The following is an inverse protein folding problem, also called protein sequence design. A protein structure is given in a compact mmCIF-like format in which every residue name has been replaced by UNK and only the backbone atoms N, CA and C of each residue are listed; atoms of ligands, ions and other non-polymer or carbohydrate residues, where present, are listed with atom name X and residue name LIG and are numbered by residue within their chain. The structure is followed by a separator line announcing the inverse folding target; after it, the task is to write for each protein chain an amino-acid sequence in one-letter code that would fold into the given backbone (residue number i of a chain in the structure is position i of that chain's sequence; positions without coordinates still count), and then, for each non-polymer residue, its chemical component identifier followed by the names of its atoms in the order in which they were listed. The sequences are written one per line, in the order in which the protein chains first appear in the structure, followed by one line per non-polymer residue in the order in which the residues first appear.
data_IF_459196529418
#
_entry.id   IF_459196529418
#
_cell.length_a   1.000
_cell.length_b   1.000
_cell.length_c   1.000
_cell.angle_alpha   90.00
_cell.angle_beta   90.00
_cell.angle_gamma   90.00
#
_symmetry.space_group_name_H-M   'P 1'
#
loop_
_entity.id
_entity.type
_entity.pdbx_description
1 polymer ?
#
# COMPACT_ATOMS: atom_id res chain seq x y z
N UNK A 1 -13.31 -4.79 26.00
CA UNK A 1 -11.40 -4.67 25.31
C UNK A 1 -11.44 -5.57 24.23
N UNK A 2 -10.69 -4.80 23.88
CA UNK A 2 -9.90 -5.40 21.69
C UNK A 2 -8.72 -6.38 22.11
N UNK A 3 -9.02 -6.67 23.31
CA UNK A 3 -7.69 -8.00 23.73
C UNK A 3 -8.03 -9.31 22.91
N UNK A 4 -9.38 -9.37 22.64
CA UNK A 4 -9.69 -10.65 22.00
C UNK A 4 -9.75 -10.74 20.71
N UNK A 5 -9.25 -9.77 19.79
CA UNK A 5 -9.01 -9.60 18.44
C UNK A 5 -7.98 -10.34 17.89
N UNK A 6 -7.81 -11.29 17.06
CA UNK A 6 -7.26 -11.99 16.15
C UNK A 6 -7.13 -11.84 14.91
N UNK A 7 -6.30 -10.92 14.25
CA UNK A 7 -5.95 -10.79 12.71
C UNK A 7 -6.37 -12.00 12.04
N UNK A 8 -6.81 -12.29 10.87
CA UNK A 8 -6.91 -13.46 10.59
C UNK A 8 -6.70 -13.13 9.02
N UNK A 9 -5.47 -12.37 8.17
CA UNK A 9 -5.83 -11.97 7.07
C UNK A 9 -5.83 -13.57 5.94
N UNK A 10 -6.43 -13.08 4.83
CA UNK A 10 -6.86 -14.25 3.96
C UNK A 10 -5.45 -14.94 3.82
N UNK A 11 -5.47 -16.34 3.22
CA UNK A 11 -3.65 -17.17 3.04
C UNK A 11 -3.50 -16.84 2.10
N UNK A 12 -2.02 -16.52 1.30
CA UNK A 12 -1.79 -16.09 0.34
C UNK A 12 -0.66 -17.06 -0.13
N UNK A 13 -0.26 -17.89 0.89
CA UNK A 13 0.79 -18.57 0.67
C UNK A 13 1.15 -19.56 -0.65
N UNK A 14 -0.09 -20.07 -1.17
CA UNK A 14 0.24 -20.83 -2.05
C UNK A 14 0.00 -20.26 -3.56
N UNK A 15 -0.33 -19.05 -3.55
CA UNK A 15 -0.54 -17.76 -4.80
C UNK A 15 1.20 -17.13 -5.25
N UNK A 16 1.33 -17.65 -6.27
CA UNK A 16 2.59 -16.92 -7.10
C UNK A 16 2.06 -15.82 -7.92
N UNK A 17 2.79 -14.42 -7.58
CA UNK A 17 2.70 -13.38 -8.18
C UNK A 17 3.27 -13.50 -9.69
N UNK A 18 3.13 -12.77 -10.70
CA UNK A 18 3.70 -12.69 -12.26
C UNK A 18 4.64 -11.89 -12.17
N UNK A 19 5.55 -12.04 -12.77
CA UNK A 19 6.99 -10.94 -12.55
C UNK A 19 5.62 -9.65 -13.34
N UNK A 20 5.00 -9.73 -14.16
CA UNK A 20 4.39 -8.15 -14.26
C UNK A 20 3.75 -7.48 -13.07
N UNK A 21 2.66 -8.40 -12.56
CA UNK A 21 2.72 -7.91 -11.37
C UNK A 21 3.41 -7.49 -10.19
N UNK A 22 4.59 -7.90 -9.97
CA UNK A 22 5.43 -7.96 -8.88
C UNK A 22 6.40 -6.41 -9.50
N UNK A 23 6.23 -6.31 -10.72
CA UNK A 23 6.60 -5.03 -11.28
C UNK A 23 6.33 -3.51 -10.84
N UNK A 24 4.37 -4.00 -10.46
CA UNK A 24 3.60 -2.66 -10.64
C UNK A 24 3.65 -2.65 -8.57
N UNK A 25 3.94 -3.55 -7.93
CA UNK A 25 4.16 -3.21 -6.45
C UNK A 25 4.90 -2.12 -5.69
N UNK A 26 5.60 -1.44 -6.86
CA UNK A 26 6.50 -0.30 -5.95
C UNK A 26 5.54 0.97 -6.53
N UNK A 27 4.66 0.57 -7.58
CA UNK A 27 3.87 2.22 -7.97
C UNK A 27 2.67 2.14 -7.19
N UNK A 28 2.02 0.67 -7.06
CA UNK A 28 0.77 0.41 -6.36
C UNK A 28 1.34 0.76 -4.49
N UNK A 29 2.52 0.58 -4.27
CA UNK A 29 3.05 1.20 -2.81
C UNK A 29 2.93 2.54 -3.01
N UNK A 30 3.65 3.08 -3.64
CA UNK A 30 3.35 5.08 -3.52
C UNK A 30 2.30 5.28 -3.92
N UNK A 31 1.38 4.51 -4.32
CA UNK A 31 -0.14 4.86 -5.11
C UNK A 31 -0.69 4.67 -3.22
N UNK A 32 -0.53 4.11 -3.00
CA UNK A 32 -1.27 3.43 -1.43
C UNK A 32 -0.68 4.78 0.00
N UNK A 33 0.90 4.86 -0.69
CA UNK A 33 1.39 6.12 0.77
C UNK A 33 0.40 7.24 0.51
N UNK A 34 0.39 7.60 -1.25
CA UNK A 34 0.27 8.69 -1.66
C UNK A 34 -1.27 9.44 -1.48
N UNK A 35 -2.20 7.84 -1.13
CA UNK A 35 -3.30 8.17 -0.67
C UNK A 35 -3.28 8.50 0.80
N UNK A 36 -2.85 7.71 1.43
CA UNK A 36 -2.76 7.76 3.06
C UNK A 36 -2.55 9.31 3.40
N UNK A 37 -1.47 9.93 2.44
CA UNK A 37 -0.95 11.04 3.20
C UNK A 37 -1.77 12.34 2.42
N UNK A 38 -2.73 12.05 1.18
CA UNK A 38 -3.76 12.82 0.80
C UNK A 38 -4.88 13.32 2.18
N UNK A 39 -5.17 11.98 2.61
CA UNK A 39 -5.94 12.02 3.71
C UNK A 39 -5.74 12.57 4.79
N UNK A 40 -4.42 12.58 5.10
CA UNK A 40 -3.89 13.25 6.72
C UNK A 40 -3.69 14.25 5.97
N UNK A 41 -3.32 14.82 4.95
CA UNK A 41 -3.23 16.87 4.94
C UNK A 41 -4.75 16.92 4.75
N UNK A 42 -5.55 16.24 4.22
CA UNK A 42 -7.39 16.53 4.33
C UNK A 42 -7.52 17.02 5.81
N UNK A 43 -7.26 15.87 6.64
CA UNK A 43 -7.35 16.46 7.78
C UNK A 43 -7.02 17.71 8.72
N UNK A 44 -5.67 18.07 8.44
CA UNK A 44 -5.03 18.80 8.76
C UNK A 44 -3.89 18.39 9.45
N UNK A 45 -3.21 17.48 9.02
CA UNK A 45 -2.09 17.11 9.41
C UNK A 45 -0.95 17.71 8.68
N UNK A 46 0.25 17.89 8.90
CA UNK A 46 1.21 18.23 8.57
C UNK A 46 2.84 17.27 8.88
N UNK A 47 3.43 17.74 8.50
CA UNK A 47 4.99 17.27 8.42
C UNK A 47 5.79 17.50 9.84
N UNK A 48 6.12 16.62 10.79
CA UNK A 48 6.52 16.84 11.88
C UNK A 48 7.40 15.69 11.92
N UNK A 49 8.94 15.52 13.05
CA UNK A 49 9.71 15.49 13.32
C UNK A 49 9.48 13.67 13.57
N UNK A 50 8.21 13.57 14.37
CA UNK A 50 7.86 12.66 15.33
C UNK A 50 6.00 12.78 14.93
N UNK A 51 5.70 11.58 15.47
CA UNK A 51 3.93 11.61 15.58
C UNK A 51 3.63 12.18 16.98
N UNK A 52 2.79 13.66 16.48
CA UNK A 52 2.28 14.03 17.44
C UNK A 52 0.83 14.34 17.70
N UNK A 53 0.01 13.42 17.89
CA UNK A 53 -1.60 13.76 17.71
C UNK A 53 -2.38 14.99 17.84
N UNK A 54 -2.15 15.50 18.92
CA UNK A 54 -2.14 16.74 19.02
C UNK A 54 -2.16 17.82 18.14
N UNK A 55 -0.85 18.08 17.82
CA UNK A 55 -0.32 18.89 16.55
C UNK A 55 -0.68 18.56 15.38
N UNK A 56 -1.22 17.01 15.35
CA UNK A 56 -1.44 16.72 13.97
C UNK A 56 -0.30 16.59 13.34
N UNK A 57 0.75 16.13 13.58
CA UNK A 57 1.98 16.17 12.83
C UNK A 57 2.73 14.50 12.77
N UNK A 58 3.05 14.07 12.05
CA UNK A 58 3.58 12.81 10.73
C UNK A 58 5.20 13.13 10.37
N UNK A 59 5.89 12.31 10.98
CA UNK A 59 7.20 12.17 10.17
C UNK A 59 7.14 11.43 8.98
N UNK A 60 6.10 10.83 8.46
CA UNK A 60 5.53 9.90 7.27
C UNK A 60 4.87 10.85 6.15
N UNK A 61 4.99 12.08 6.54
CA UNK A 61 4.28 13.16 5.45
C UNK A 61 5.24 13.68 4.45
N UNK A 62 6.25 12.61 3.47
CA UNK A 62 6.83 13.14 2.68
C UNK A 62 6.88 11.94 1.74
N UNK A 63 7.01 12.39 0.29
CA UNK A 63 7.30 11.73 -0.69
C UNK A 63 7.84 10.40 -0.45
N UNK A 64 6.63 9.47 -0.93
CA UNK A 64 7.18 7.70 -0.72
C UNK A 64 9.08 7.71 -0.84
N UNK A 65 9.82 8.27 -1.76
CA UNK A 65 10.65 7.65 -1.73
C UNK A 65 11.67 8.38 -0.97
N UNK A 66 11.22 9.27 -0.46
CA UNK A 66 12.34 9.52 1.48
C UNK A 66 11.79 8.59 2.15
N UNK A 67 10.61 7.78 2.46
CA UNK A 67 10.26 7.21 3.34
C UNK A 67 11.48 5.55 4.11
N UNK A 68 12.11 5.90 5.50
CA UNK A 68 12.79 4.66 5.19
C UNK A 68 12.19 3.28 4.28
N UNK A 69 13.10 2.48 4.06
CA UNK A 69 12.54 0.88 3.90
C UNK A 69 11.39 0.42 4.45
N UNK A 70 11.73 0.19 5.60
CA UNK A 70 10.60 -0.54 6.60
C UNK A 70 9.56 0.13 6.54
N UNK A 71 8.84 1.68 6.48
CA UNK A 71 7.98 2.18 6.66
C UNK A 71 7.44 1.77 4.77
N UNK A 72 8.11 1.90 3.69
CA UNK A 72 7.57 1.59 2.45
C UNK A 72 7.23 0.63 2.34
N UNK A 73 7.91 -0.80 3.43
CA UNK A 73 7.76 -2.22 3.49
C UNK A 73 6.37 -2.57 3.73
N UNK A 74 5.70 -1.69 4.67
CA UNK A 74 4.16 -1.84 5.04
C UNK A 74 3.38 -1.81 3.90
N UNK A 75 3.64 -0.70 3.09
CA UNK A 75 2.80 -0.53 1.79
C UNK A 75 3.22 -1.64 0.80
N UNK A 76 4.68 -2.10 0.69
CA UNK A 76 4.34 -2.83 -0.35
C UNK A 76 3.97 -4.50 0.53
N UNK A 77 3.85 -5.43 1.65
CA UNK A 77 3.24 -6.01 2.33
C UNK A 77 1.57 -5.91 1.75
N UNK A 78 1.44 -4.69 2.09
CA UNK A 78 -0.50 -4.22 1.94
C UNK A 78 -0.99 -4.47 0.42
N UNK A 79 0.21 -4.05 -0.25
CA UNK A 79 -0.39 -4.32 -1.60
C UNK A 79 -0.15 -5.79 -2.51
N UNK A 80 0.61 -6.15 -1.90
CA UNK A 80 1.08 -7.77 -2.07
C UNK A 80 0.03 -8.26 -1.46
N UNK A 81 -0.91 -8.46 -0.27
CA UNK A 81 -1.60 -9.32 0.61
C UNK A 81 -3.16 -8.62 -0.32
N UNK A 82 -2.81 -7.93 -0.77
CA UNK A 82 -4.45 -7.16 -1.55
C UNK A 82 -4.50 -8.28 -2.42
N UNK A 83 -3.72 -7.97 -3.75
CA UNK A 83 -3.43 -8.80 -4.73
C UNK A 83 -3.22 -10.50 -4.50
N UNK A 84 -2.92 -10.48 -3.55
CA UNK A 84 -2.79 -12.25 -3.56
C UNK A 84 -4.31 -12.72 -3.04
N UNK A 85 -4.78 -12.10 -2.39
CA UNK A 85 -6.10 -12.18 -1.70
C UNK A 85 -7.17 -12.08 -2.87
N UNK A 86 -6.91 -11.07 -3.77
CA UNK A 86 -8.10 -11.23 -4.76
C UNK A 86 -7.39 -12.24 -5.94
N UNK A 87 -6.33 -13.40 -5.90
CA UNK A 87 -6.26 -14.15 -6.90
C UNK A 87 -6.69 -14.99 -5.99
N UNK A 88 -6.59 -15.42 -4.64
CA UNK A 88 -6.92 -16.82 -3.60
C UNK A 88 -8.52 -16.54 -3.28
N UNK A 89 -9.41 -15.40 -4.17
CA UNK A 89 -10.87 -15.49 -4.03
C UNK A 89 -11.06 -16.04 -5.16
N UNK A 90 -10.44 -16.41 -5.96
CA UNK A 90 -10.63 -17.28 -7.20
C UNK A 90 -10.98 -15.98 -8.66
N UNK A 91 -10.16 -14.67 -8.42
CA UNK A 91 -10.70 -13.91 -9.47
C UNK A 91 -9.18 -13.66 -10.51
N UNK A 92 -8.85 -13.79 -11.29
CA UNK A 92 -7.91 -13.11 -12.05
C UNK A 92 -7.68 -11.81 -12.37
N UNK A 93 -6.18 -11.22 -12.98
CA UNK A 93 -5.72 -10.00 -13.03
C UNK A 93 -5.02 -10.28 -14.43
N UNK A 94 -5.91 -9.45 -15.48
CA UNK A 94 -5.24 -9.55 -16.77
C UNK A 94 -4.76 -7.92 -17.46
N UNK A 95 -3.81 -8.06 -17.96
CA UNK A 95 -3.51 -6.49 -18.48
C UNK A 95 -3.84 -6.23 -19.69
N UNK A 96 -4.16 -4.98 -20.37
CA UNK A 96 -5.60 -5.03 -21.51
C UNK A 96 -4.35 -4.71 -22.50
N UNK A 97 -3.31 -4.34 -22.27
CA UNK A 97 -2.40 -3.93 -23.15
C UNK A 97 -1.25 -4.15 -22.95
N UNK A 98 -0.60 -4.72 -23.85
CA UNK A 98 0.62 -5.51 -23.68
C UNK A 98 2.18 -4.10 -23.96
N UNK A 99 2.23 -3.14 -22.95
CA UNK A 99 3.13 -1.74 -23.18
C UNK A 99 2.72 -0.98 -24.58
N UNK A 100 1.56 -0.83 -24.47
CA UNK A 100 0.92 -0.03 -24.91
C UNK A 100 0.26 0.77 -24.04
N UNK A 101 0.02 2.23 -23.89
CA UNK A 101 -0.37 2.98 -22.90
C UNK A 101 -2.13 2.98 -23.69
N UNK A 102 -2.92 2.75 -22.79
CA UNK A 102 -4.27 2.56 -23.19
C UNK A 102 -4.92 3.56 -23.20
N UNK A 103 -3.80 4.81 -23.36
CA UNK A 103 -4.75 6.15 -23.69
C UNK A 103 -6.38 6.51 -22.88
N UNK A 104 -6.47 7.51 -22.55
CA UNK A 104 -7.84 8.13 -22.08
C UNK A 104 -8.98 7.89 -22.64
#
# INVERSE_FOLDING_TARGET
MAADYEPKPITTEHIVLSDEILELVELLAENAHDIWASERLRDGWTFGPERDDTKRQHPCLVPYAQLPDRDRDYDRTMVIGSIGAILALGFTISHTHSGVDPAP
#
